data_IF_432576948239
#
_entry.id   IF_432576948239
#
_cell.length_a   1.000
_cell.length_b   1.000
_cell.length_c   1.000
_cell.angle_alpha   90.00
_cell.angle_beta   90.00
_cell.angle_gamma   90.00
#
_symmetry.space_group_name_H-M   'P 1'
#
loop_
_entity.id
_entity.type
_entity.pdbx_description
1 polymer ?
#
# COMPACT_ATOMS: atom_id res chain seq x y z
N UNK A 1 32.85 61.62 33.57
CA UNK A 1 33.10 62.84 32.87
C UNK A 1 33.08 63.16 31.24
N UNK A 2 31.91 63.23 30.94
CA UNK A 2 31.84 64.63 29.75
C UNK A 2 33.00 64.95 28.56
N UNK A 3 32.29 64.93 27.45
CA UNK A 3 31.06 64.80 27.05
C UNK A 3 30.94 64.64 25.66
N UNK A 4 29.71 64.11 24.62
CA UNK A 4 29.08 63.99 23.46
C UNK A 4 29.22 65.57 22.82
N UNK A 5 29.59 65.74 21.50
CA UNK A 5 28.20 66.34 20.70
C UNK A 5 27.60 65.81 20.06
N UNK A 6 26.41 65.59 20.46
CA UNK A 6 25.16 65.43 19.30
C UNK A 6 25.41 66.43 17.91
N UNK A 7 24.88 65.32 16.58
CA UNK A 7 24.76 65.77 15.39
C UNK A 7 23.76 65.47 14.76
N UNK A 8 22.20 65.76 14.88
CA UNK A 8 21.23 65.04 14.37
C UNK A 8 21.36 65.15 12.71
N UNK A 9 21.12 64.06 12.13
CA UNK A 9 20.69 63.97 11.10
C UNK A 9 19.33 63.06 10.71
N UNK A 10 17.85 63.54 10.90
CA UNK A 10 17.01 62.77 9.94
C UNK A 10 17.05 61.75 9.19
N UNK A 11 17.41 60.80 9.28
CA UNK A 11 17.01 59.52 8.37
C UNK A 11 15.40 59.52 8.31
N UNK A 12 15.34 59.87 6.74
CA UNK A 12 14.15 59.78 6.05
C UNK A 12 14.00 58.28 6.08
N UNK A 13 12.20 57.58 6.93
CA UNK A 13 12.31 56.44 6.10
C UNK A 13 11.96 56.02 4.85
N UNK A 14 12.97 55.76 4.09
CA UNK A 14 12.00 55.86 3.06
C UNK A 14 11.50 54.01 2.61
N UNK A 15 10.41 53.71 2.84
CA UNK A 15 9.60 53.46 2.80
C UNK A 15 9.52 52.02 1.57
N UNK A 16 10.40 51.60 1.14
CA UNK A 16 10.66 50.42 0.09
C UNK A 16 9.28 49.61 0.63
N UNK A 17 8.83 49.57 -0.33
CA UNK A 17 7.44 48.73 -0.52
C UNK A 17 8.22 47.53 -0.73
N UNK A 18 8.71 46.69 -0.28
CA UNK A 18 8.97 44.92 -0.67
C UNK A 18 8.01 44.44 -1.20
N UNK A 19 8.34 44.50 -2.46
CA UNK A 19 7.09 43.63 -3.05
C UNK A 19 7.86 41.83 -2.75
N UNK A 20 7.05 41.36 -2.30
CA UNK A 20 7.10 39.78 -1.91
C UNK A 20 7.73 38.98 -3.47
N UNK A 21 9.40 38.67 -3.48
CA UNK A 21 9.29 38.18 -4.23
C UNK A 21 8.46 36.53 -3.96
N UNK A 22 7.18 36.83 -4.40
CA UNK A 22 7.03 35.44 -4.72
C UNK A 22 7.82 34.68 -6.06
N UNK A 23 8.63 33.96 -5.52
CA UNK A 23 9.12 32.62 -5.88
C UNK A 23 7.63 32.16 -6.52
N UNK A 24 7.56 32.51 -7.69
CA UNK A 24 7.07 31.61 -8.67
C UNK A 24 7.37 30.19 -8.65
N UNK A 25 7.20 29.33 -7.94
CA UNK A 25 6.90 27.75 -7.91
C UNK A 25 6.15 27.61 -9.20
N UNK A 26 7.01 27.38 -10.52
CA UNK A 26 6.25 27.21 -11.75
C UNK A 26 5.57 25.89 -11.38
N UNK A 27 3.35 25.99 -11.42
CA UNK A 27 3.31 24.47 -11.12
C UNK A 27 3.73 23.95 -12.00
N UNK A 28 3.92 22.94 -11.86
CA UNK A 28 4.40 21.57 -12.55
C UNK A 28 3.44 21.22 -13.15
N UNK A 29 3.23 21.63 -14.76
CA UNK A 29 1.83 21.57 -15.53
C UNK A 29 0.93 20.08 -15.30
N UNK A 30 1.60 19.44 -15.40
CA UNK A 30 0.98 17.65 -15.28
C UNK A 30 0.59 17.38 -13.95
N UNK A 31 0.68 18.07 -12.80
CA UNK A 31 0.47 17.38 -11.69
C UNK A 31 -1.33 18.35 -10.88
N UNK A 32 -1.09 19.47 -11.49
CA UNK A 32 -2.19 20.38 -11.55
C UNK A 32 -4.07 19.52 -12.36
N UNK A 33 -3.78 19.05 -13.14
CA UNK A 33 -4.69 18.06 -13.97
C UNK A 33 -5.01 17.00 -13.18
N UNK A 34 -4.28 16.19 -12.55
CA UNK A 34 -4.72 14.81 -11.86
C UNK A 34 -5.17 15.66 -10.54
N UNK A 35 -5.04 16.67 -9.55
CA UNK A 35 -5.58 17.28 -8.88
C UNK A 35 -7.06 18.02 -9.20
N UNK A 36 -7.03 18.42 -10.37
CA UNK A 36 -8.63 18.98 -11.16
C UNK A 36 -9.54 17.70 -11.04
N UNK A 37 -9.04 16.58 -11.89
CA UNK A 37 -10.10 15.51 -12.17
C UNK A 37 -9.68 14.45 -10.70
N UNK A 38 -9.35 14.64 -9.30
CA UNK A 38 -9.86 13.97 -8.83
C UNK A 38 -11.15 13.74 -8.26
N UNK A 39 -11.41 15.26 -8.57
CA UNK A 39 -13.00 15.37 -8.36
C UNK A 39 -13.72 14.25 -9.48
N UNK A 40 -13.16 14.22 -10.63
CA UNK A 40 -14.03 13.18 -11.12
C UNK A 40 -15.09 12.07 -11.14
N UNK A 41 -13.99 11.59 -9.78
CA UNK A 41 -14.56 10.70 -9.22
C UNK A 41 -16.20 10.47 -8.92
N UNK A 42 -16.53 12.20 -7.90
CA UNK A 42 -17.01 11.85 -7.16
C UNK A 42 -18.50 12.84 -8.35
N UNK A 43 -18.21 13.20 -9.01
CA UNK A 43 -18.77 13.53 -10.23
C UNK A 43 -19.76 12.12 -11.07
N UNK A 44 -18.34 11.01 -11.14
CA UNK A 44 -19.11 10.30 -12.02
C UNK A 44 -19.08 8.55 -11.24
N UNK A 45 -20.67 9.20 -10.69
CA UNK A 45 -20.90 7.97 -10.17
C UNK A 45 -20.47 6.10 -9.96
N UNK A 46 -19.54 5.61 -9.71
CA UNK A 46 -19.65 3.66 -10.23
C UNK A 46 -20.98 3.32 -9.21
N UNK A 47 -20.77 2.26 -9.66
CA UNK A 47 -22.33 1.47 -8.62
C UNK A 47 -21.57 0.71 -8.02
N UNK A 48 -22.07 1.09 -6.38
CA UNK A 48 -21.24 0.15 -5.39
C UNK A 48 -21.77 -1.27 -5.21
N UNK A 49 -20.77 -2.53 -4.78
CA UNK A 49 -20.91 -3.61 -4.73
C UNK A 49 -22.09 -3.66 -3.83
N UNK A 50 -23.28 -4.57 -4.03
CA UNK A 50 -24.34 -4.96 -3.30
C UNK A 50 -23.86 -4.98 -1.82
N UNK A 51 -24.09 -4.91 -0.62
CA UNK A 51 -23.72 -5.49 0.91
C UNK A 51 -23.61 -7.50 0.69
N UNK A 52 -22.26 -7.83 0.98
CA UNK A 52 -21.94 -8.93 1.24
C UNK A 52 -21.56 -9.44 2.03
N UNK A 53 -22.26 -9.18 3.44
CA UNK A 53 -21.76 -9.40 4.95
C UNK A 53 -21.73 -11.20 4.85
N UNK A 54 -21.11 -11.29 5.51
CA UNK A 54 -20.20 -12.90 6.26
C UNK A 54 -20.00 -12.71 7.50
N UNK A 55 -20.96 -13.95 8.27
CA UNK A 55 -20.69 -14.52 9.28
C UNK A 55 -19.11 -14.88 9.38
N UNK A 56 -18.06 -15.13 8.75
CA UNK A 56 -17.13 -15.94 8.66
C UNK A 56 -15.89 -15.51 8.43
N UNK A 57 -15.84 -14.80 7.37
CA UNK A 57 -14.65 -13.72 6.53
C UNK A 57 -15.20 -12.52 6.51
N UNK A 58 -13.63 -11.80 6.13
CA UNK A 58 -13.27 -10.82 6.19
C UNK A 58 -12.30 -10.63 5.33
N UNK A 59 -12.32 -8.76 4.03
CA UNK A 59 -11.44 -8.98 3.33
C UNK A 59 -9.85 -7.96 3.87
N UNK A 60 -9.13 -7.91 3.43
CA UNK A 60 -8.15 -7.11 3.33
C UNK A 60 -7.67 -6.31 1.89
N UNK A 61 -7.95 -5.18 2.24
CA UNK A 61 -7.42 -4.58 0.79
C UNK A 61 -5.73 -4.84 0.67
N UNK A 62 -5.22 -4.81 -0.42
CA UNK A 62 -3.80 -4.60 -0.87
C UNK A 62 -3.43 -3.77 -1.71
N UNK A 63 -2.71 -2.56 -1.45
CA UNK A 63 -2.26 -1.94 -2.66
C UNK A 63 -0.96 -1.91 -3.39
N UNK A 64 -0.62 -2.09 -4.03
CA UNK A 64 0.72 -2.89 -4.82
C UNK A 64 1.33 -1.09 -4.50
N UNK A 65 2.40 -1.65 -5.19
CA UNK A 65 3.94 -0.57 -5.52
C UNK A 65 2.65 0.64 -6.32
N UNK A 66 2.86 1.80 -6.22
CA UNK A 66 1.97 2.51 -7.13
C UNK A 66 2.41 3.99 -7.54
N UNK A 67 4.00 3.94 -7.57
CA UNK A 67 5.02 4.80 -7.84
C UNK A 67 4.65 5.80 -9.40
N UNK A 68 4.15 4.51 -10.31
CA UNK A 68 4.44 5.17 -11.74
C UNK A 68 2.69 5.94 -11.59
N UNK A 69 1.74 5.27 -10.41
CA UNK A 69 0.64 6.35 -10.83
C UNK A 69 1.07 7.94 -10.64
N UNK A 70 1.73 7.73 -9.13
CA UNK A 70 2.34 9.01 -8.76
C UNK A 70 3.17 9.89 -9.70
N UNK A 71 4.06 9.20 -10.21
CA UNK A 71 4.80 10.01 -11.28
C UNK A 71 3.77 10.44 -12.27
N UNK A 72 2.63 9.78 -12.61
CA UNK A 72 1.81 10.86 -13.54
C UNK A 72 2.21 10.55 -15.00
N UNK A 73 2.55 9.64 -15.44
CA UNK A 73 3.22 9.81 -16.46
C UNK A 73 4.19 10.60 -16.89
N UNK A 74 5.38 10.72 -16.06
CA UNK A 74 6.69 11.46 -15.93
C UNK A 74 7.70 10.92 -15.95
N UNK A 75 8.24 10.16 -17.05
CA UNK A 75 10.00 9.72 -16.75
C UNK A 75 11.06 10.32 -16.91
N UNK A 76 12.11 10.22 -16.11
CA UNK A 76 13.28 10.90 -16.48
C UNK A 76 14.36 10.11 -16.72
N UNK A 77 14.77 10.32 -18.22
CA UNK A 77 15.47 9.49 -19.07
C UNK A 77 16.85 9.63 -18.01
N UNK A 78 17.78 8.96 -18.41
CA UNK A 78 18.97 8.80 -18.30
C UNK A 78 20.13 10.10 -18.46
N UNK A 79 19.26 10.91 -19.32
CA UNK A 79 19.75 12.06 -20.09
C UNK A 79 19.70 13.12 -19.13
N UNK A 80 18.67 13.29 -17.92
CA UNK A 80 18.11 13.73 -17.48
C UNK A 80 16.82 14.68 -18.09
N UNK A 81 16.36 14.38 -19.26
CA UNK A 81 15.23 14.64 -20.07
C UNK A 81 13.87 14.20 -19.54
N UNK A 82 12.83 15.07 -19.26
CA UNK A 82 11.72 14.28 -19.06
C UNK A 82 10.97 14.03 -19.96
N UNK A 83 10.57 13.04 -19.91
CA UNK A 83 9.59 12.46 -21.15
C UNK A 83 8.41 11.56 -20.73
N UNK A 84 7.87 10.89 -21.52
CA UNK A 84 6.14 10.31 -21.02
C UNK A 84 6.58 8.75 -20.87
N UNK A 85 6.32 8.48 -19.91
CA UNK A 85 6.41 6.68 -19.54
C UNK A 85 5.63 6.13 -20.28
N UNK A 86 4.37 6.49 -20.67
CA UNK A 86 3.42 5.87 -21.50
C UNK A 86 3.16 6.72 -22.52
N UNK A 87 3.74 6.58 -23.61
CA UNK A 87 3.67 7.68 -24.72
C UNK A 87 2.23 7.47 -25.76
N UNK A 88 1.25 8.54 -25.41
CA UNK A 88 -0.31 8.23 -25.99
C UNK A 88 -1.07 7.79 -25.23
N UNK A 89 -0.71 7.36 -23.86
CA UNK A 89 -1.87 7.20 -23.05
C UNK A 89 -2.30 7.90 -22.70
N UNK A 90 -4.12 8.22 -23.15
CA UNK A 90 -5.25 9.14 -22.63
C UNK A 90 -5.74 9.82 -22.29
N UNK A 91 -4.85 9.23 -20.56
CA UNK A 91 -5.47 9.87 -19.26
C UNK A 91 -4.02 9.90 -18.55
N UNK A 92 -4.24 10.69 -17.34
CA UNK A 92 -3.46 10.83 -16.53
C UNK A 92 -3.46 9.56 -15.43
N UNK A 93 -2.10 8.85 -15.18
CA UNK A 93 -1.86 7.43 -14.33
C UNK A 93 -2.66 7.51 -12.79
N UNK A 94 -2.04 9.24 -12.36
CA UNK A 94 -2.63 9.25 -11.20
C UNK A 94 -4.38 8.78 -10.60
N UNK A 95 -5.07 8.99 -11.79
CA UNK A 95 -6.62 8.40 -11.76
C UNK A 95 -6.39 7.03 -11.37
N UNK A 96 -5.32 6.28 -11.81
CA UNK A 96 -5.60 4.64 -11.28
C UNK A 96 -5.58 4.17 -9.78
N UNK A 97 -4.70 5.33 -9.32
CA UNK A 97 -4.05 5.36 -8.02
C UNK A 97 -5.67 5.82 -6.62
N UNK A 98 -6.16 6.89 -7.50
CA UNK A 98 -7.41 7.38 -6.78
C UNK A 98 -8.69 6.28 -7.09
N UNK A 99 -8.32 5.97 -8.10
CA UNK A 99 -9.80 4.41 -8.44
C UNK A 99 -9.59 3.53 -7.32
N UNK A 100 -8.76 2.95 -7.02
CA UNK A 100 -8.24 2.03 -6.50
C UNK A 100 -9.05 2.31 -4.74
N UNK A 101 -8.35 3.25 -4.08
CA UNK A 101 -8.34 3.89 -2.96
C UNK A 101 -9.76 4.89 -2.48
N UNK A 102 -10.74 4.71 -3.68
CA UNK A 102 -12.19 5.20 -3.71
C UNK A 102 -12.98 4.25 -3.91
N UNK A 103 -12.46 2.97 -4.98
CA UNK A 103 -13.30 1.94 -4.59
C UNK A 103 -13.52 0.95 -3.38
N UNK A 104 -12.06 1.33 -2.45
CA UNK A 104 -11.66 0.62 -0.98
C UNK A 104 -12.89 1.22 -0.25
N UNK A 105 -12.72 2.11 -0.17
CA UNK A 105 -13.55 3.31 0.81
C UNK A 105 -14.96 3.03 0.56
N UNK A 106 -15.34 3.12 -0.84
CA UNK A 106 -16.87 2.84 -1.02
C UNK A 106 -17.37 1.08 -0.73
N UNK A 107 -16.47 0.40 -0.87
CA UNK A 107 -16.73 -1.17 -0.91
C UNK A 107 -16.51 -1.87 1.00
N UNK A 108 -15.89 -0.77 1.27
CA UNK A 108 -15.47 -1.59 2.73
C UNK A 108 -16.11 -2.34 3.43
N UNK A 109 -17.58 -1.62 3.78
CA UNK A 109 -18.58 -2.14 4.67
C UNK A 109 -19.36 -3.87 3.82
N UNK A 110 -19.08 -3.75 2.44
CA UNK A 110 -20.02 -4.60 1.78
C UNK A 110 -18.74 -5.29 1.52
N UNK A 111 -17.97 -5.70 1.50
CA UNK A 111 -16.61 -6.59 1.82
C UNK A 111 -15.94 -7.17 3.54
N UNK A 112 -16.59 -6.41 4.10
CA UNK A 112 -16.43 -6.55 5.81
C UNK A 112 -14.77 -6.36 5.94
N UNK A 113 -14.11 -4.99 5.28
CA UNK A 113 -13.01 -4.97 5.31
C UNK A 113 -13.00 -4.20 6.24
N UNK A 114 -11.81 -4.75 7.53
CA UNK A 114 -10.89 -4.16 8.52
C UNK A 114 -10.12 -3.34 8.32
N UNK A 115 -9.17 -2.94 7.13
CA UNK A 115 -8.31 -2.73 7.10
C UNK A 115 -7.57 -2.80 5.59
N UNK A 116 -6.62 -1.88 5.05
CA UNK A 116 -5.95 -1.86 4.11
C UNK A 116 -4.31 -1.63 4.24
N UNK A 117 -3.55 -2.59 3.22
CA UNK A 117 -2.19 -2.56 3.56
C UNK A 117 -1.61 -2.05 2.09
N UNK A 118 -0.68 -0.94 2.25
CA UNK A 118 0.11 -0.32 1.26
C UNK A 118 1.36 -0.73 1.50
N UNK A 119 1.88 -1.48 0.06
CA UNK A 119 3.13 -2.22 0.11
C UNK A 119 4.63 -1.27 -0.22
N UNK A 120 4.50 -0.03 0.30
CA UNK A 120 5.22 0.59 -0.02
C UNK A 120 5.60 1.38 -1.74
N UNK A 121 6.62 2.08 -1.95
CA UNK A 121 6.59 2.52 -3.45
C UNK A 121 5.72 3.33 -3.60
N UNK A 122 5.22 4.24 -2.93
CA UNK A 122 4.46 5.48 -2.84
C UNK A 122 4.26 6.39 -4.34
N UNK A 123 5.71 6.54 -4.31
CA UNK A 123 6.51 7.95 -5.19
C UNK A 123 7.44 6.94 -6.15
N UNK A 124 7.99 7.46 -7.31
CA UNK A 124 9.08 6.83 -8.18
C UNK A 124 10.13 7.76 -7.85
N UNK A 125 9.94 9.10 -7.68
CA UNK A 125 10.93 9.77 -6.68
C UNK A 125 10.75 10.03 -5.40
N UNK A 126 11.80 10.22 -4.22
CA UNK A 126 11.45 10.37 -3.32
C UNK A 126 11.84 12.36 -2.64
N UNK A 127 12.59 12.40 -3.93
CA UNK A 127 12.78 14.40 -4.05
C UNK A 127 11.46 15.03 -4.59
N UNK A 128 10.64 14.28 -5.13
CA UNK A 128 9.61 14.90 -6.01
C UNK A 128 8.17 15.12 -5.49
N UNK A 129 8.49 16.60 -4.57
CA UNK A 129 6.66 16.49 -3.89
C UNK A 129 5.67 16.68 -4.41
N UNK A 130 5.73 16.68 -5.82
CA UNK A 130 4.64 16.37 -6.56
C UNK A 130 3.84 15.65 -6.65
N UNK A 131 5.09 13.81 -6.80
CA UNK A 131 4.24 12.87 -6.79
C UNK A 131 3.98 12.20 -4.83
N UNK A 132 4.21 12.68 -3.94
CA UNK A 132 4.06 12.79 -3.02
C UNK A 132 1.96 13.35 -2.35
N UNK A 133 2.54 14.44 -2.95
CA UNK A 133 1.15 15.29 -3.34
C UNK A 133 0.04 14.64 -3.52
N UNK A 134 0.38 13.69 -4.90
CA UNK A 134 -0.30 12.84 -5.33
C UNK A 134 -1.06 11.57 -4.58
N UNK A 135 0.34 11.10 -4.10
CA UNK A 135 -0.01 10.28 -3.36
C UNK A 135 -0.90 10.09 -2.18
N UNK A 136 -0.37 11.45 -1.61
CA UNK A 136 -1.31 11.37 0.08
C UNK A 136 -2.57 12.33 -0.67
N UNK A 137 -3.08 12.69 -1.39
CA UNK A 137 -4.54 12.99 -1.31
C UNK A 137 -5.03 11.78 -1.91
N UNK A 138 -4.31 10.31 -2.51
CA UNK A 138 -5.26 9.62 -3.21
C UNK A 138 -5.44 8.95 -1.95
N UNK A 139 -4.69 8.56 -0.97
CA UNK A 139 -4.52 7.61 0.41
C UNK A 139 -5.60 8.68 1.22
N UNK A 140 -5.82 10.02 1.49
CA UNK A 140 -6.87 10.41 2.06
C UNK A 140 -8.20 10.26 1.93
N UNK A 141 -8.74 9.30 0.82
CA UNK A 141 -9.89 9.21 0.70
C UNK A 141 -10.04 7.77 1.38
N UNK A 142 -9.46 6.82 2.26
CA UNK A 142 -9.60 6.26 2.75
C UNK A 142 -9.71 6.48 4.50
N UNK A 143 -9.00 8.06 4.83
CA UNK A 143 -9.00 8.56 6.42
C UNK A 143 -10.40 9.11 5.84
N UNK A 144 -10.40 10.14 4.69
CA UNK A 144 -12.44 10.22 5.17
C UNK A 144 -13.47 9.24 5.18
N UNK A 145 -13.44 7.98 4.16
CA UNK A 145 -13.73 7.13 4.41
C UNK A 145 -14.04 6.18 5.99
N UNK A 146 -13.00 6.76 6.99
CA UNK A 146 -13.13 5.99 8.36
C UNK A 146 -12.46 4.73 8.16
N UNK A 147 -11.68 3.89 6.49
CA UNK A 147 -11.31 3.12 6.45
C UNK A 147 -9.65 2.58 7.11
N UNK A 148 -9.73 2.19 7.96
CA UNK A 148 -8.16 2.03 8.29
C UNK A 148 -6.84 1.43 7.22
N UNK A 149 -5.96 2.00 7.40
CA UNK A 149 -4.29 1.71 6.41
C UNK A 149 -3.53 1.48 6.78
N UNK A 150 -2.46 0.63 6.94
CA UNK A 150 -1.13 1.02 7.10
C UNK A 150 -0.36 1.49 6.12
N UNK A 151 0.88 2.06 6.02
CA UNK A 151 1.82 2.27 4.53
C UNK A 151 3.08 1.61 5.20
N UNK A 152 4.18 1.51 4.87
CA UNK A 152 5.52 1.78 5.08
C UNK A 152 6.74 2.57 3.30
N UNK A 153 7.62 2.67 3.71
CA UNK A 153 8.65 3.19 2.81
C UNK A 153 8.91 1.91 1.58
N UNK A 154 8.97 2.35 0.37
CA UNK A 154 9.37 1.05 -0.82
C UNK A 154 10.78 2.10 -0.82
N UNK A 155 11.54 1.47 -1.93
CA UNK A 155 12.79 1.56 -2.21
C UNK A 155 12.79 2.84 -3.33
N UNK A 156 11.41 3.20 -3.09
CA UNK A 156 11.45 4.95 -4.20
C UNK A 156 10.98 5.54 -3.61
N UNK A 157 10.49 5.34 -2.44
CA UNK A 157 10.11 6.17 -1.23
C UNK A 157 11.53 7.03 -0.44
N UNK A 158 12.54 6.48 -0.16
CA UNK A 158 13.70 6.71 0.36
C UNK A 158 14.65 7.62 -0.42
N UNK A 159 15.31 8.64 0.24
CA UNK A 159 16.80 9.29 -0.77
C UNK A 159 17.78 8.31 -0.71
N UNK A 160 18.20 7.91 0.76
CA UNK A 160 18.95 7.16 1.34
C UNK A 160 19.10 5.90 0.97
N UNK A 161 18.85 5.29 0.02
CA UNK A 161 18.63 3.83 -0.73
C UNK A 161 19.10 2.69 0.32
N UNK A 162 20.17 2.52 0.47
CA UNK A 162 21.23 1.79 1.02
C UNK A 162 21.39 1.53 2.44
N UNK A 163 20.63 2.72 3.17
CA UNK A 163 20.87 3.37 4.40
C UNK A 163 20.07 3.11 5.41
N UNK A 164 19.89 1.53 6.65
CA UNK A 164 19.00 1.37 6.87
C UNK A 164 18.15 2.78 8.01
N UNK A 165 17.02 2.71 8.18
CA UNK A 165 16.21 3.81 8.58
C UNK A 165 16.55 4.32 9.23
N UNK A 166 16.91 3.87 10.84
CA UNK A 166 17.61 4.53 11.89
C UNK A 166 18.44 5.85 11.48
N UNK A 167 19.67 5.44 10.67
CA UNK A 167 20.58 6.69 10.19
C UNK A 167 20.03 7.42 9.24
N UNK A 168 19.17 7.71 8.69
CA UNK A 168 18.70 8.53 7.71
C UNK A 168 18.71 9.56 8.46
N UNK A 169 19.34 10.93 7.91
CA UNK A 169 18.85 12.26 8.38
C UNK A 169 17.52 13.12 8.75
N UNK A 170 16.30 12.24 8.56
CA UNK A 170 15.01 12.75 7.88
C UNK A 170 14.93 13.77 7.81
N UNK A 171 15.50 13.85 6.31
CA UNK A 171 15.16 14.61 5.19
C UNK A 171 14.15 14.38 3.99
N UNK A 172 13.89 13.21 4.35
CA UNK A 172 13.17 12.09 3.57
C UNK A 172 11.26 12.67 3.85
N UNK A 173 11.06 12.86 2.60
CA UNK A 173 9.23 13.52 2.78
C UNK A 173 8.37 12.60 2.98
N UNK A 174 8.80 11.18 2.90
CA UNK A 174 7.64 10.16 3.51
C UNK A 174 7.12 10.44 4.70
N UNK A 175 7.87 10.80 5.82
CA UNK A 175 7.21 11.14 7.18
C UNK A 175 6.64 12.73 6.92
N UNK A 176 6.57 13.52 6.10
CA UNK A 176 5.88 14.95 6.08
C UNK A 176 4.85 14.31 5.67
N UNK A 177 4.65 13.68 4.83
CA UNK A 177 3.21 13.25 3.88
C UNK A 177 2.40 12.38 4.70
N UNK A 178 3.45 11.36 5.70
CA UNK A 178 2.52 10.31 6.24
C UNK A 178 3.33 10.60 7.53
N UNK A 179 3.12 11.37 8.45
CA UNK A 179 3.26 11.73 9.70
C UNK A 179 2.85 10.79 10.98
N UNK A 180 3.90 10.47 12.03
CA UNK A 180 2.83 9.72 12.94
C UNK A 180 1.51 10.46 13.59
N UNK A 181 1.34 11.79 13.25
CA UNK A 181 0.01 12.64 13.89
C UNK A 181 -0.89 11.56 12.64
N UNK A 182 -0.65 11.75 11.86
CA UNK A 182 -1.29 11.30 10.31
C UNK A 182 -1.92 9.56 10.57
N UNK A 183 -0.91 8.93 11.21
CA UNK A 183 -1.57 7.32 11.29
C UNK A 183 -1.87 7.34 12.81
N UNK A 184 -1.74 8.26 13.98
CA UNK A 184 -2.42 8.15 14.87
C UNK A 184 -3.87 8.50 14.73
N UNK A 185 -4.30 9.33 13.83
CA UNK A 185 -6.10 9.68 13.85
C UNK A 185 -6.33 8.02 13.57
N UNK A 186 -5.89 6.93 13.15
CA UNK A 186 -6.64 5.70 12.62
C UNK A 186 -6.93 5.14 14.10
N UNK A 187 -8.22 4.78 13.87
CA UNK A 187 -9.07 3.65 14.35
C UNK A 187 -7.97 2.38 15.54
N UNK A 188 -7.41 1.65 14.27
CA UNK A 188 -6.83 0.78 14.87
C UNK A 188 -5.43 0.81 15.03
N UNK A 189 -4.82 2.13 15.15
CA UNK A 189 -3.27 2.40 15.32
C UNK A 189 -2.68 2.47 16.78
N UNK A 190 -1.87 1.67 16.92
CA UNK A 190 -0.98 1.27 18.35
C UNK A 190 0.26 2.80 18.31
N UNK A 191 1.12 2.20 17.33
CA UNK A 191 2.32 3.03 17.52
C UNK A 191 3.11 2.80 15.92
N UNK A 192 3.78 3.92 16.66
CA UNK A 192 4.95 3.52 15.66
C UNK A 192 6.58 3.78 16.51
N UNK A 193 7.41 3.22 15.39
CA UNK A 193 8.93 3.65 16.21
C UNK A 193 9.52 4.50 16.32
N UNK A 194 10.45 4.82 16.67
CA UNK A 194 11.29 5.98 16.29
C UNK A 194 12.04 7.06 15.63
N UNK A 195 11.78 6.10 14.72
CA UNK A 195 12.19 6.70 13.39
C UNK A 195 10.73 7.15 12.65
N UNK A 196 10.00 7.00 12.99
CA UNK A 196 8.23 7.09 12.23
C UNK A 196 8.30 6.37 11.32
N UNK A 197 8.65 5.40 10.77
CA UNK A 197 9.01 4.77 9.50
C UNK A 197 8.30 3.29 9.68
N UNK A 198 8.41 2.65 11.02
CA UNK A 198 7.94 1.68 11.00
C UNK A 198 6.44 1.67 11.88
N UNK A 199 5.26 0.64 11.59
CA UNK A 199 3.76 1.40 12.46
C UNK A 199 3.28 0.13 12.74
N UNK A 200 2.43 -0.35 13.75
CA UNK A 200 1.58 -1.15 14.29
C UNK A 200 0.11 -1.35 14.66
N UNK A 201 -0.94 -1.59 13.83
CA UNK A 201 -1.99 -1.50 14.21
C UNK A 201 -2.44 -2.76 14.74
N UNK A 202 -3.66 -2.74 15.55
CA UNK A 202 -4.59 -4.07 15.95
C UNK A 202 -5.82 -3.61 15.42
N UNK A 203 -6.31 -4.32 14.79
CA UNK A 203 -7.66 -4.47 13.95
C UNK A 203 -8.68 -5.43 14.95
N UNK A 204 -9.90 -5.54 14.99
CA UNK A 204 -11.09 -6.61 15.31
C UNK A 204 -11.76 -6.90 14.05
N UNK A 205 -11.61 -8.07 13.30
CA UNK A 205 -12.77 -8.69 12.34
C UNK A 205 -13.28 -10.01 13.22
N UNK A 206 -14.99 -10.04 12.75
CA UNK A 206 -15.89 -11.04 13.17
C UNK A 206 -15.23 -11.11 14.90
N UNK A 207 -14.39 -10.51 16.27
CA UNK A 207 -14.62 -10.78 17.25
C UNK A 207 -13.07 -11.14 17.65
N UNK A 208 -12.50 -11.32 16.25
CA UNK A 208 -11.07 -11.94 16.69
C UNK A 208 -10.30 -10.78 16.53
N UNK A 209 -9.33 -10.45 17.47
CA UNK A 209 -8.13 -9.52 17.08
C UNK A 209 -7.11 -10.22 16.17
N UNK A 210 -6.22 -9.09 15.41
CA UNK A 210 -5.04 -9.44 14.55
C UNK A 210 -4.31 -8.37 14.71
N UNK A 211 -3.20 -8.74 14.67
CA UNK A 211 -1.72 -7.57 14.80
C UNK A 211 -1.73 -7.07 13.29
N UNK A 212 -1.39 -6.40 12.64
CA UNK A 212 -0.46 -5.50 11.61
C UNK A 212 0.58 -4.80 11.96
N UNK A 213 1.98 -5.01 11.11
CA UNK A 213 3.46 -4.87 11.71
C UNK A 213 3.48 -4.32 10.11
N UNK A 214 3.84 -3.14 10.20
CA UNK A 214 4.74 -2.63 8.82
C UNK A 214 6.14 -2.09 9.09
N UNK A 215 7.09 -2.52 8.54
CA UNK A 215 8.35 -2.16 8.26
C UNK A 215 8.81 -1.38 7.00
N UNK A 216 9.34 -0.54 7.70
CA UNK A 216 10.89 0.14 6.39
C UNK A 216 11.41 -0.79 5.58
N UNK A 217 11.37 -0.39 4.19
CA UNK A 217 12.02 -1.39 3.17
C UNK A 217 13.61 -1.63 3.57
N UNK A 218 14.32 -1.09 4.61
CA UNK A 218 15.56 -1.64 5.04
C UNK A 218 15.62 -0.98 6.60
N UNK A 219 14.89 -1.59 7.41
CA UNK A 219 14.81 -1.37 8.82
C UNK A 219 16.01 -2.02 9.86
N UNK A 220 16.11 -0.78 10.39
CA UNK A 220 17.63 -1.24 11.19
C UNK A 220 17.05 -2.09 12.26
N UNK A 221 18.33 -2.52 12.89
CA UNK A 221 18.30 -3.47 13.93
C UNK A 221 17.47 -2.75 15.61
N UNK A 222 17.34 -1.80 15.53
CA UNK A 222 16.52 -0.70 16.56
C UNK A 222 15.28 -1.17 16.21
N UNK A 223 15.11 -1.17 14.99
CA UNK A 223 13.28 -1.24 14.39
C UNK A 223 13.37 -2.44 14.52
N UNK A 224 13.98 -3.72 14.22
CA UNK A 224 13.17 -5.23 14.54
C UNK A 224 13.68 -5.13 16.30
N UNK A 225 14.11 -4.75 16.89
CA UNK A 225 14.53 -4.69 18.14
C UNK A 225 12.95 -4.16 18.44
N UNK A 226 12.54 -2.78 18.13
CA UNK A 226 11.57 -2.48 18.34
C UNK A 226 9.64 -3.33 17.96
N UNK A 227 10.02 -4.22 16.78
CA UNK A 227 8.85 -4.64 15.94
C UNK A 227 8.57 -6.22 17.00
N UNK A 228 9.84 -6.26 17.97
CA UNK A 228 9.85 -7.73 18.41
C UNK A 228 8.88 -7.41 20.16
N UNK A 229 9.44 -6.24 20.26
CA UNK A 229 8.84 -5.43 21.09
C UNK A 229 7.37 -5.16 21.18
N UNK A 230 7.15 -4.94 20.11
CA UNK A 230 5.85 -5.17 19.98
C UNK A 230 4.77 -6.60 19.87
N UNK A 231 5.39 -7.47 19.00
CA UNK A 231 4.83 -8.95 19.10
C UNK A 231 5.18 -9.26 20.99
N UNK A 232 6.14 -9.05 21.03
CA UNK A 232 6.00 -9.70 22.90
C UNK A 232 5.11 -9.16 23.72
N UNK A 233 4.63 -7.99 23.48
CA UNK A 233 3.37 -7.57 24.42
C UNK A 233 2.13 -7.94 23.69
N UNK A 234 1.84 -8.28 22.24
CA UNK A 234 0.41 -8.81 21.85
C UNK A 234 0.62 -10.56 21.43
N UNK A 235 1.21 -11.54 22.30
CA UNK A 235 2.15 -12.44 22.32
C UNK A 235 0.78 -13.37 21.40
N UNK A 236 -0.52 -13.38 21.44
CA UNK A 236 -1.77 -13.94 21.52
C UNK A 236 -2.45 -13.76 20.23
N UNK A 237 -1.99 -12.55 19.61
CA UNK A 237 -2.99 -12.02 18.28
C UNK A 237 -2.01 -12.60 17.07
N UNK A 238 -2.86 -13.39 16.03
CA UNK A 238 -2.32 -13.62 14.90
C UNK A 238 -2.26 -12.16 14.10
N UNK A 239 -0.81 -12.37 13.61
CA UNK A 239 0.17 -11.40 12.96
C UNK A 239 0.15 -11.03 11.51
N UNK A 240 0.10 -10.30 11.15
CA UNK A 240 -0.05 -9.99 9.49
C UNK A 240 1.76 -9.04 9.44
N UNK A 241 2.46 -9.48 8.49
CA UNK A 241 3.87 -8.36 8.99
C UNK A 241 3.79 -8.05 7.18
N UNK A 242 3.59 -6.77 6.77
CA UNK A 242 4.53 -6.47 5.85
C UNK A 242 5.77 -5.62 5.75
N UNK A 243 6.35 -5.69 4.49
CA UNK A 243 7.81 -4.54 4.71
C UNK A 243 7.82 -5.00 3.11
N UNK A 244 8.76 -4.21 2.21
CA UNK A 244 8.73 -3.75 1.00
C UNK A 244 9.34 -5.09 -0.08
N UNK A 245 10.37 -5.53 0.99
CA UNK A 245 11.46 -6.87 0.27
C UNK A 245 11.15 -7.88 1.08
N UNK A 246 9.96 -8.33 0.61
CA UNK A 246 10.31 -10.22 1.69
C UNK A 246 10.42 -11.15 0.62
N UNK A 247 9.71 -11.37 -0.53
CA UNK A 247 9.87 -12.42 -1.48
C UNK A 247 10.57 -11.85 -2.76
N UNK A 248 11.29 -12.92 -3.63
CA UNK A 248 11.58 -12.47 -4.88
C UNK A 248 10.94 -13.73 -5.62
N UNK A 249 11.14 -13.62 -6.85
CA UNK A 249 10.88 -14.07 -8.27
C UNK A 249 11.79 -14.48 -8.94
N UNK A 250 12.46 -15.58 -8.64
CA UNK A 250 13.60 -15.99 -9.58
C UNK A 250 13.09 -17.12 -10.62
N UNK A 251 13.67 -16.80 -11.56
CA UNK A 251 12.58 -17.99 -12.81
C UNK A 251 11.42 -17.78 -12.72
N UNK A 252 10.28 -17.33 -12.05
CA UNK A 252 9.00 -17.53 -11.71
C UNK A 252 8.84 -18.30 -10.43
N UNK A 253 9.81 -18.59 -9.35
CA UNK A 253 9.76 -19.43 -8.45
C UNK A 253 10.04 -18.35 -7.46
N UNK A 254 9.19 -18.31 -6.20
CA UNK A 254 8.86 -17.27 -5.03
C UNK A 254 10.03 -18.20 -4.10
N UNK A 255 11.11 -16.91 -4.15
CA UNK A 255 12.57 -17.24 -2.48
C UNK A 255 12.36 -16.26 -1.84
N UNK A 256 13.06 -16.41 -1.09
CA UNK A 256 13.16 -15.31 0.01
C UNK A 256 14.21 -14.51 -0.62
N UNK A 257 14.11 -12.97 -0.49
CA UNK A 257 14.62 -11.98 -1.55
C UNK A 257 16.56 -11.96 -0.63
N UNK A 258 16.79 -12.07 -1.45
CA UNK A 258 18.24 -11.92 -1.20
C UNK A 258 18.99 -10.51 -2.14
N UNK A 259 18.30 -9.67 -2.47
CA UNK A 259 18.51 -8.99 -3.53
C UNK A 259 18.46 -7.69 -3.00
N UNK A 260 19.40 -6.78 -3.58
CA UNK A 260 19.50 -4.85 -2.73
C UNK A 260 20.11 -5.00 -1.59
N UNK A 261 19.57 -5.25 -0.23
CA UNK A 261 19.73 -5.23 1.22
C UNK A 261 19.74 -6.13 1.55
N UNK A 262 19.33 -7.42 0.83
CA UNK A 262 18.77 -8.77 1.92
C UNK A 262 17.84 -8.84 2.88
N UNK A 263 16.78 -7.66 2.68
CA UNK A 263 15.75 -7.89 3.73
C UNK A 263 14.78 -8.91 3.74
N UNK A 264 15.05 -9.62 3.05
CA UNK A 264 13.63 -10.81 3.32
C UNK A 264 14.53 -11.63 3.86
N UNK A 265 15.44 -12.30 3.54
CA UNK A 265 16.38 -12.89 4.74
C UNK A 265 16.74 -13.07 6.07
N UNK A 266 16.59 -11.48 5.98
CA UNK A 266 17.53 -11.02 6.99
C UNK A 266 15.96 -11.21 8.36
N UNK A 267 14.83 -10.09 7.83
CA UNK A 267 13.41 -10.40 8.18
C UNK A 267 13.27 -11.79 8.64
N UNK A 268 13.44 -12.99 7.80
CA UNK A 268 13.05 -14.46 8.04
C UNK A 268 13.57 -14.44 8.73
N UNK A 269 14.96 -14.84 9.15
CA UNK A 269 15.94 -15.03 9.96
C UNK A 269 15.90 -14.32 11.77
N UNK A 270 15.44 -13.39 11.61
CA UNK A 270 15.70 -12.45 12.79
C UNK A 270 14.45 -12.23 13.48
N UNK A 271 13.23 -12.35 12.42
CA UNK A 271 11.85 -11.64 13.21
C UNK A 271 10.92 -13.29 12.93
N UNK A 272 10.75 -13.45 11.64
CA UNK A 272 9.32 -14.20 11.02
C UNK A 272 9.77 -15.18 11.62
N UNK A 273 10.20 -15.99 11.11
CA UNK A 273 10.58 -17.81 11.78
C UNK A 273 10.77 -18.09 13.36
N UNK A 274 10.84 -16.79 14.08
CA UNK A 274 11.32 -17.01 15.09
C UNK A 274 9.87 -16.56 16.45
N UNK A 275 8.69 -16.14 15.70
CA UNK A 275 7.41 -15.36 16.06
C UNK A 275 6.59 -16.23 16.15
N UNK A 276 5.78 -17.26 16.31
CA UNK A 276 4.17 -18.41 16.17
C UNK A 276 3.55 -17.73 15.33
N UNK A 277 3.14 -15.86 15.97
CA UNK A 277 1.68 -15.41 15.86
C UNK A 277 1.89 -14.58 14.34
N UNK A 278 2.86 -15.21 13.98
CA UNK A 278 3.23 -14.05 12.35
C UNK A 278 2.94 -15.83 11.50
N UNK A 279 2.19 -15.12 10.76
CA UNK A 279 1.19 -16.41 9.26
C UNK A 279 1.23 -16.06 8.46
N UNK A 280 1.06 -14.69 8.14
CA UNK A 280 0.79 -14.24 6.86
C UNK A 280 2.32 -12.71 6.57
N UNK A 281 2.94 -13.03 5.50
CA UNK A 281 3.85 -11.89 5.25
C UNK A 281 2.79 -11.21 3.38
N UNK A 282 3.21 -9.93 4.07
CA UNK A 282 2.71 -8.93 2.15
C UNK A 282 4.27 -8.31 1.71
N UNK A 283 4.62 -7.82 0.73
CA UNK A 283 5.20 -7.44 -0.27
C UNK A 283 5.05 -7.00 -1.34
N UNK A 284 5.85 -5.83 -1.92
CA UNK A 284 5.70 -5.30 -3.09
C UNK A 284 7.35 -5.35 -3.50
N UNK A 285 8.10 -4.37 -4.42
CA UNK A 285 9.47 -4.25 -4.83
C UNK A 285 9.62 -5.07 -6.01
N UNK A 286 9.68 -6.16 -6.40
CA UNK A 286 10.08 -7.69 -6.80
C UNK A 286 8.84 -7.32 -8.20
N UNK A 287 9.40 -7.48 -9.13
CA UNK A 287 8.32 -7.85 -9.66
C UNK A 287 7.27 -9.12 -10.39
N UNK A 288 6.46 -8.89 -9.81
CA UNK A 288 5.45 -10.07 -9.95
C UNK A 288 4.44 -10.23 -9.25
N UNK A 289 3.87 -11.63 -9.29
CA UNK A 289 2.79 -11.58 -8.17
C UNK A 289 3.22 -13.30 -7.85
N UNK A 290 3.11 -13.75 -6.07
CA UNK A 290 3.93 -15.08 -6.66
C UNK A 290 3.74 -15.39 -4.58
N UNK A 291 3.85 -16.46 -4.20
CA UNK A 291 3.38 -17.21 -2.81
C UNK A 291 4.95 -17.92 -2.48
N UNK A 292 5.23 -18.04 -1.30
CA UNK A 292 6.08 -18.79 -0.90
C UNK A 292 5.41 -19.47 0.60
N UNK A 293 5.53 -20.74 1.15
CA UNK A 293 5.00 -21.14 2.03
C UNK A 293 6.45 -21.77 3.19
N UNK A 294 6.73 -21.36 3.65
CA UNK A 294 7.83 -21.92 4.87
C UNK A 294 7.51 -22.05 6.26
N UNK A 295 8.11 -23.36 6.67
CA UNK A 295 7.60 -23.39 8.10
C UNK A 295 8.50 -22.65 9.65
N UNK A 296 8.06 -22.10 10.41
CA UNK A 296 8.90 -21.51 11.30
C UNK A 296 9.29 -22.36 12.10
N UNK A 297 10.21 -21.76 13.25
CA UNK A 297 10.91 -22.50 13.97
C UNK A 297 10.16 -23.50 15.17
N UNK A 298 8.71 -22.61 15.43
CA UNK A 298 7.74 -23.85 15.59
C UNK A 298 6.75 -24.99 14.87
N UNK A 299 7.16 -25.21 13.80
CA UNK A 299 6.61 -26.50 12.64
C UNK A 299 5.10 -25.56 11.83
N UNK A 300 4.87 -24.63 12.50
CA UNK A 300 3.88 -23.68 11.88
C UNK A 300 4.06 -23.18 10.32
N UNK A 301 3.11 -23.37 9.43
CA UNK A 301 3.03 -22.75 7.74
C UNK A 301 3.27 -21.27 8.29
N UNK A 302 4.02 -20.26 7.37
CA UNK A 302 3.60 -18.82 7.29
C UNK A 302 3.79 -18.66 5.95
N UNK A 303 2.98 -17.94 5.23
CA UNK A 303 2.56 -17.73 3.91
C UNK A 303 3.20 -16.51 3.45
N UNK A 304 4.00 -16.19 2.94
CA UNK A 304 4.68 -15.27 2.05
C UNK A 304 4.49 -14.76 0.47
N UNK A 305 3.81 -13.50 0.37
CA UNK A 305 2.98 -13.03 -0.74
C UNK A 305 3.60 -11.61 -1.33
N UNK A 306 4.30 -12.66 -2.71
CA UNK A 306 4.73 -10.95 -3.56
C UNK A 306 3.44 -10.48 -4.40
N UNK A 307 3.43 -8.95 -4.38
CA UNK A 307 2.37 -8.72 -5.04
C UNK A 307 2.79 -7.12 -5.20
N UNK A 308 3.33 -7.51 -7.03
CA UNK A 308 3.30 -5.94 -7.57
C UNK A 308 3.18 -6.33 -8.68
N UNK A 309 2.12 -5.43 -9.50
CA UNK A 309 1.85 -4.62 -10.85
C UNK A 309 2.13 -3.61 -11.07
N UNK A 310 3.79 -3.28 -11.53
CA UNK A 310 4.13 -1.67 -11.34
C UNK A 310 4.74 -2.12 -12.75
N UNK A 311 4.68 -3.40 -13.35
CA UNK A 311 5.46 -3.54 -15.25
C UNK A 311 4.21 -3.98 -15.51
N UNK A 312 2.74 -3.91 -15.23
CA UNK A 312 2.06 -4.46 -16.56
C UNK A 312 1.74 -2.85 -16.91
N UNK A 313 0.78 -3.34 -17.88
CA UNK A 313 0.30 -2.29 -18.84
C UNK A 313 -0.04 -1.22 -18.03
N UNK A 314 0.48 -0.26 -18.32
CA UNK A 314 0.36 1.44 -17.83
C UNK A 314 0.74 0.92 -16.31
N UNK A 315 1.56 0.27 -15.72
CA UNK A 315 1.69 0.17 -14.33
C UNK A 315 0.51 -0.64 -13.72
N UNK A 316 0.25 -1.52 -14.28
CA UNK A 316 -1.25 -2.30 -13.97
C UNK A 316 -2.32 -1.59 -14.10
N UNK A 317 -2.61 -0.41 -14.37
CA UNK A 317 -3.67 0.22 -14.63
C UNK A 317 -4.91 0.08 -13.43
N UNK A 318 -4.09 0.34 -12.38
CA UNK A 318 -5.18 0.33 -10.71
C UNK A 318 -5.67 -1.29 -10.60
N UNK A 319 -4.55 -2.14 -11.07
CA UNK A 319 -4.42 -3.31 -10.06
C UNK A 319 -4.44 -3.29 -8.78
N UNK A 320 -5.55 -3.99 -7.80
CA UNK A 320 -5.26 -3.97 -6.59
C UNK A 320 -5.68 -5.55 -6.10
N UNK A 321 -4.93 -5.83 -5.01
CA UNK A 321 -5.21 -7.26 -4.34
C UNK A 321 -6.29 -7.16 -3.18
N UNK A 322 -7.16 -8.20 -3.04
CA UNK A 322 -8.03 -8.23 -2.22
C UNK A 322 -8.18 -9.83 -1.45
N UNK A 323 -7.88 -9.99 -0.53
CA UNK A 323 -7.26 -11.32 0.41
C UNK A 323 -8.67 -11.08 1.42
N UNK A 324 -9.45 -12.64 1.07
CA UNK A 324 -10.59 -13.22 2.25
C UNK A 324 -9.60 -14.15 2.74
N UNK A 325 -10.00 -13.56 3.88
CA UNK A 325 -9.84 -14.69 5.25
C UNK A 325 -11.20 -15.19 5.86
N UNK A 326 -11.28 -16.62 5.12
CA UNK A 326 -12.58 -17.15 6.44
C UNK A 326 -11.81 -18.13 7.51
N UNK A 327 -12.06 -17.60 8.50
CA UNK A 327 -11.61 -18.30 9.94
C UNK A 327 -12.70 -19.39 10.13
N UNK A 328 -13.87 -19.50 9.59
CA UNK A 328 -15.36 -20.94 9.95
C UNK A 328 -14.30 -21.98 8.77
N UNK A 329 -14.18 -21.71 7.29
CA UNK A 329 -13.61 -22.72 6.91
C UNK A 329 -12.32 -22.96 6.48
N UNK A 330 -11.39 -22.07 6.99
CA UNK A 330 -9.75 -21.95 7.04
C UNK A 330 -9.52 -22.18 5.54
N UNK A 331 -9.49 -20.89 5.34
CA UNK A 331 -9.25 -20.49 4.01
C UNK A 331 -8.81 -19.14 3.63
N UNK A 332 -7.43 -18.98 3.12
CA UNK A 332 -7.48 -17.08 2.44
C UNK A 332 -7.46 -17.77 0.99
N UNK A 333 -8.27 -17.19 0.50
CA UNK A 333 -8.59 -16.92 -0.96
C UNK A 333 -8.09 -15.28 -1.69
N UNK A 334 -7.57 -15.68 -2.64
CA UNK A 334 -7.13 -14.37 -3.22
C UNK A 334 -7.38 -13.98 -4.42
N UNK A 335 -8.41 -12.37 -4.96
CA UNK A 335 -8.54 -11.63 -6.00
C UNK A 335 -7.92 -10.36 -6.55
N UNK A 336 -7.41 -10.44 -7.46
CA UNK A 336 -6.63 -9.09 -8.47
C UNK A 336 -8.08 -9.17 -8.91
N UNK A 337 -8.07 -6.89 -8.77
CA UNK A 337 -9.19 -6.36 -9.63
C UNK A 337 -8.34 -5.26 -9.96
N UNK A 338 -8.91 -4.20 -11.15
CA UNK A 338 -8.77 -3.54 -11.27
C UNK A 338 -10.34 -2.35 -11.24
N UNK A 339 -10.32 -1.79 -10.20
CA UNK A 339 -11.25 -0.58 -10.64
C UNK A 339 -10.99 0.69 -11.35
N UNK A 340 -10.09 1.00 -11.64
CA UNK A 340 -10.12 1.97 -12.90
C UNK A 340 -10.47 1.70 -14.04
N UNK A 341 -9.91 0.12 -14.75
CA UNK A 341 -10.47 -0.45 -15.64
C UNK A 341 -12.42 -0.49 -15.41
N UNK A 342 -12.66 -0.90 -14.17
CA UNK A 342 -14.32 -1.18 -14.37
C UNK A 342 -14.56 0.17 -14.50
N UNK A 343 -14.17 1.35 -13.56
CA UNK A 343 -14.62 3.03 -13.92
C UNK A 343 -14.89 3.01 -15.81
N UNK A 344 -13.78 2.99 -16.21
CA UNK A 344 -13.57 3.19 -17.40
C UNK A 344 -14.60 2.73 -18.68
N UNK A 345 -15.24 1.42 -18.12
CA UNK A 345 -16.18 0.57 -18.62
C UNK A 345 -17.52 1.05 -17.83
N UNK A 346 -17.45 1.13 -17.06
CA UNK A 346 -18.80 1.91 -16.81
C UNK A 346 -19.15 3.55 -16.85
N UNK A 347 -18.28 4.57 -16.95
CA UNK A 347 -18.88 5.55 -17.14
C UNK A 347 -18.88 5.98 -18.27
N UNK A 348 -17.91 4.99 -19.55
CA UNK A 348 -17.86 5.54 -20.88
C UNK A 348 -17.00 6.21 -21.98
N UNK A 349 -16.39 7.17 -20.27
CA UNK A 349 -15.98 8.63 -21.17
C UNK A 349 -14.66 8.53 -21.62
N UNK A 350 -14.18 7.21 -21.19
CA UNK A 350 -12.41 6.75 -21.64
C UNK A 350 -12.70 5.43 -22.08
N UNK A 351 -12.57 5.22 -23.53
CA UNK A 351 -11.91 3.93 -23.85
C UNK A 351 -11.26 3.05 -23.17
N UNK A 352 -12.11 1.71 -23.01
CA UNK A 352 -10.87 0.91 -22.42
C UNK A 352 -10.67 -0.19 -23.30
N UNK A 353 -9.44 -0.56 -23.64
CA UNK A 353 -8.83 -1.42 -24.75
C UNK A 353 -8.44 -2.93 -24.17
N UNK A 354 -9.27 -3.64 -23.87
CA UNK A 354 -8.78 -5.24 -22.57
C UNK A 354 -8.58 -5.84 -23.82
N UNK A 355 -7.36 -6.77 -23.37
CA UNK A 355 -6.85 -7.81 -24.13
C UNK A 355 -7.57 -8.85 -24.32
N UNK A 356 -7.42 -9.86 -25.21
CA UNK A 356 -8.23 -10.63 -25.24
C UNK A 356 -7.85 -11.62 -24.45
N UNK A 357 -6.80 -12.27 -23.79
CA UNK A 357 -6.07 -13.29 -23.16
C UNK A 357 -6.20 -12.15 -21.62
N UNK A 358 -6.78 -12.69 -20.60
CA UNK A 358 -6.85 -12.30 -19.36
C UNK A 358 -5.63 -12.84 -18.46
N UNK A 359 -4.96 -13.70 -19.15
CA UNK A 359 -3.50 -13.60 -18.55
C UNK A 359 -2.23 -12.66 -18.93
N UNK A 360 -2.43 -12.04 -20.02
CA UNK A 360 -1.67 -11.27 -20.85
C UNK A 360 -2.10 -9.83 -20.09
N UNK A 361 -1.25 -9.54 -19.11
CA UNK A 361 -1.30 -8.38 -18.16
C UNK A 361 -0.32 -7.33 -18.29
N UNK A 362 0.47 -7.25 -19.97
CA UNK A 362 1.56 -6.62 -20.33
C UNK A 362 1.21 -5.95 -21.48
N UNK A 363 0.26 -6.25 -21.93
CA UNK A 363 0.24 -6.12 -23.52
C UNK A 363 -1.16 -5.08 -23.73
N UNK A 364 -2.34 -5.34 -22.82
CA UNK A 364 -2.91 -4.45 -22.52
C UNK A 364 -3.85 -4.27 -21.51
N UNK A 365 -4.87 -4.24 -21.36
CA UNK A 365 -5.53 -3.34 -20.01
C UNK A 365 -6.17 -4.64 -19.91
N UNK A 366 -6.25 -5.10 -18.17
CA UNK A 366 -7.23 -6.23 -17.70
C UNK A 366 -7.97 -5.63 -16.61
N UNK A 367 -8.90 -6.27 -16.72
CA UNK A 367 -9.95 -6.07 -15.73
C UNK A 367 -9.80 -7.02 -14.09
N UNK A 368 -9.39 -8.10 -14.12
CA UNK A 368 -9.23 -8.87 -13.09
C UNK A 368 -8.52 -10.39 -13.76
N UNK A 369 -7.37 -10.16 -13.95
CA UNK A 369 -6.09 -10.98 -14.52
C UNK A 369 -6.54 -12.51 -13.96
N UNK A 370 -6.15 -13.62 -14.70
CA UNK A 370 -6.22 -14.93 -13.92
C UNK A 370 -4.49 -14.96 -13.68
N UNK A 371 -4.54 -16.16 -13.00
CA UNK A 371 -2.88 -16.81 -12.52
C UNK A 371 -2.58 -16.88 -13.99
N UNK A 372 -0.99 -16.66 -13.86
CA UNK A 372 -0.30 -16.78 -15.34
C UNK A 372 1.28 -17.51 -14.37
N UNK A 373 2.11 -17.81 -15.02
CA UNK A 373 3.75 -18.47 -14.18
C UNK A 373 4.45 -17.38 -13.58
N UNK A 374 4.10 -15.92 -14.22
CA UNK A 374 4.63 -14.98 -13.08
C UNK A 374 4.44 -14.60 -12.17
N UNK A 375 2.70 -14.58 -12.50
CA UNK A 375 1.60 -13.45 -11.41
C UNK A 375 0.69 -14.24 -11.28
N UNK A 376 0.51 -15.16 -9.83
CA UNK A 376 -0.38 -15.47 -9.52
C UNK A 376 -1.54 -14.85 -9.05
N UNK A 377 -2.52 -13.98 -9.89
CA UNK A 377 -3.46 -13.24 -9.53
C UNK A 377 -5.01 -13.76 -8.69
N UNK A 378 -4.58 -14.99 -8.60
CA UNK A 378 -5.97 -15.87 -8.04
C UNK A 378 -6.10 -16.62 -7.47
N UNK A 379 -5.73 -17.36 -5.77
CA UNK A 379 -5.77 -18.55 -5.91
C UNK A 379 -5.94 -18.89 -4.06
N UNK A 380 -6.49 -20.03 -3.44
CA UNK A 380 -6.96 -20.07 -2.43
C UNK A 380 -5.63 -20.79 -1.61
N UNK A 381 -5.62 -20.54 -0.37
CA UNK A 381 -4.70 -21.44 0.17
C UNK A 381 -5.63 -22.18 1.31
N UNK A 382 -5.08 -23.35 1.78
CA UNK A 382 -5.84 -23.69 2.96
C UNK A 382 -4.82 -23.34 4.70
N UNK A 383 -6.00 -22.83 5.47
CA UNK A 383 -5.03 -22.64 6.68
C UNK A 383 -6.29 -22.62 7.79
N UNK A 384 -6.08 -23.33 8.18
CA UNK A 384 -7.49 -23.49 9.21
C UNK A 384 -6.82 -22.71 10.87
N UNK A 385 -7.99 -21.73 10.80
CA UNK A 385 -7.34 -20.72 11.40
C UNK A 385 -7.40 -21.22 13.71
N UNK A 386 -8.15 -21.93 13.60
CA UNK A 386 -8.71 -22.26 15.05
C UNK A 386 -8.04 -23.43 15.36
N UNK A 387 -7.32 -24.33 15.32
CA UNK A 387 -6.18 -25.29 14.86
C UNK A 387 -4.58 -24.35 15.22
N UNK A 388 -4.35 -23.88 14.01
CA UNK A 388 -3.76 -22.77 13.85
C UNK A 388 -3.08 -21.64 14.98
N UNK A 389 -4.03 -21.74 15.99
CA UNK A 389 -3.78 -20.00 16.86
C UNK A 389 -4.59 -20.85 17.87
N UNK A 390 -5.25 -21.85 18.30
CA UNK A 390 -5.46 -22.64 19.53
C UNK A 390 -4.78 -22.79 20.34
N UNK A 391 -3.20 -23.01 20.86
CA UNK A 391 -2.62 -22.11 21.82
C UNK A 391 -2.54 -20.92 22.02
N UNK A 392 -3.29 -19.90 21.60
CA UNK A 392 -3.21 -18.34 21.70
C UNK A 392 -4.66 -17.95 22.23
N UNK A 393 -4.33 -17.53 23.60
CA UNK A 393 -5.20 -17.22 24.65
C UNK A 393 -5.74 -15.88 24.24
N UNK A 394 -5.71 -15.63 23.18
CA UNK A 394 -6.45 -13.97 22.21
C UNK A 394 -7.27 -14.84 21.03
N UNK A 395 -6.94 -16.19 20.52
CA UNK A 395 -8.11 -16.76 19.86
C UNK A 395 -9.30 -16.88 20.30
N UNK A 396 -10.15 -15.98 19.66
CA UNK A 396 -11.55 -16.55 20.21
C UNK A 396 -12.43 -17.04 18.89
N UNK A 397 -12.00 -16.72 17.91
CA UNK A 397 -13.12 -17.07 16.83
C UNK A 397 -13.82 -17.84 16.77
N UNK A 398 -15.06 -18.73 17.39
CA UNK A 398 -16.23 -19.29 17.18
C UNK A 398 -17.18 -19.40 16.20
N UNK A 399 -16.69 -19.56 15.17
CA UNK A 399 -17.51 -18.82 14.09
C UNK A 399 -18.17 -20.49 13.47
N UNK A 400 -19.78 -20.03 13.25
CA UNK A 400 -20.59 -21.32 12.80
C UNK A 400 -19.98 -21.49 11.04
N UNK A 401 -19.60 -22.49 11.18
CA UNK A 401 -19.61 -23.13 9.54
C UNK A 401 -20.86 -23.28 8.90
N UNK A 402 -21.02 -21.73 7.92
CA UNK A 402 -21.53 -21.70 6.85
C UNK A 402 -21.29 -22.27 5.70
N UNK A 403 -22.19 -22.55 4.84
CA UNK A 403 -22.40 -23.41 3.70
C UNK A 403 -22.43 -22.29 2.32
N UNK A 404 -22.01 -21.21 2.75
CA UNK A 404 -21.91 -19.71 1.74
C UNK A 404 -20.77 -19.98 0.92
N UNK A 405 -21.15 -19.29 -0.14
CA UNK A 405 -20.04 -18.63 -1.55
C UNK A 405 -18.91 -17.63 -0.61
N UNK A 406 -17.93 -17.88 -0.93
CA UNK A 406 -17.21 -16.84 -0.47
C UNK A 406 -17.52 -15.11 -0.82
N UNK A 407 -16.84 -14.15 -0.30
CA UNK A 407 -17.19 -12.77 0.02
C UNK A 407 -16.38 -12.93 -1.65
N UNK A 408 -15.19 -13.14 -1.95
CA UNK A 408 -15.06 -13.00 -3.34
C UNK A 408 -15.46 -13.19 -4.63
N UNK A 409 -16.13 -14.73 -4.16
CA UNK A 409 -16.76 -15.52 -5.28
C UNK A 409 -18.34 -14.43 -5.54
N UNK A 410 -18.51 -14.22 -4.60
CA UNK A 410 -20.12 -13.23 -4.69
C UNK A 410 -19.51 -12.07 -5.58
N UNK A 411 -18.54 -11.18 -4.94
CA UNK A 411 -17.73 -10.46 -5.50
C UNK A 411 -17.76 -10.57 -7.14
N UNK A 412 -17.01 -11.53 -7.50
CA UNK A 412 -16.82 -11.56 -8.87
C UNK A 412 -18.15 -12.16 -9.62
N UNK A 413 -18.83 -12.74 -9.01
CA UNK A 413 -20.35 -12.79 -9.83
C UNK A 413 -21.46 -10.97 -10.06
N UNK A 414 -20.77 -10.52 -8.94
CA UNK A 414 -21.52 -9.10 -9.14
C UNK A 414 -21.36 -8.41 -10.19
N UNK A 415 -19.41 -8.59 -10.26
CA UNK A 415 -18.96 -7.91 -11.64
C UNK A 415 -18.84 -8.21 -13.16
N UNK A 416 -19.69 -9.85 -12.83
CA UNK A 416 -19.62 -10.35 -14.30
C UNK A 416 -18.63 -10.95 -14.79
N UNK A 417 -17.65 -11.10 -13.69
CA UNK A 417 -16.16 -11.77 -13.77
C UNK A 417 -16.19 -13.64 -13.57
N UNK A 418 -15.67 -14.19 -14.72
CA UNK A 418 -15.65 -15.56 -14.23
C UNK A 418 -14.94 -15.93 -13.16
#
# INVERSE_FOLDING_TARGET
MTDSPDFHRRRLCLALAGLPLLAACKPTQGYGLAERRSLWFEDHRFTPVKPMASASSFVLGVLPDTQYYSENNFEMTRTGKRVDRYPGLGYPPALAFHAQTHWLAKNAGALNMPFVVHLGDLVEDAEQHGEWRLASQAMARLERAGLPYSVMTGDHDVIALYTEDRLRDGSELFTQYFSPERAARQSTFLERDATGLNEAHRFVALGQGFLLLTLDWFPSEQSLAWAQSVLDRYPHLPTILASHNIVDLVNGQAVLSNRRNDTGVRLWNRLIRRNDQIFLTLNGHNHGSGHLRLANDFGHPVDLLLINYQTEYAGGNGLLRLLELDLARGRLEAFTYSPWVAYRQQSGDLPVRLGSDPRDTYSAEVLAPLASPQFDNRFVLEMDFATRFAGFGGYTALLPTVADESVLARLRQQLGIA
#
